data_IF_994670942407
#
_entry.id   IF_994670942407
#
_cell.length_a   1.000
_cell.length_b   1.000
_cell.length_c   1.000
_cell.angle_alpha   90.00
_cell.angle_beta   90.00
_cell.angle_gamma   90.00
#
_symmetry.space_group_name_H-M   'P 1'
#
loop_
_entity.id
_entity.type
_entity.pdbx_description
1 polymer ?
#
# COMPACT_ATOMS: atom_id res chain seq x y z
N UNK A 1 7.35 -15.53 5.23
CA UNK A 1 7.94 -14.20 5.49
C UNK A 1 6.69 -13.46 5.24
N UNK A 2 6.70 -12.28 5.67
CA UNK A 2 5.35 -11.67 5.06
C UNK A 2 6.16 -10.08 4.59
N UNK A 3 5.13 -9.76 3.41
CA UNK A 3 5.02 -8.53 2.83
C UNK A 3 4.35 -7.44 2.99
N UNK A 4 4.03 -6.51 3.78
CA UNK A 4 3.28 -5.50 4.16
C UNK A 4 3.03 -4.62 3.42
N UNK A 5 2.40 -4.23 2.60
CA UNK A 5 2.32 -3.14 1.45
C UNK A 5 1.47 -2.47 1.48
N UNK A 6 1.50 -1.24 1.62
CA UNK A 6 0.44 -0.39 1.66
C UNK A 6 0.74 0.95 0.12
N UNK A 7 -0.11 1.23 -0.42
CA UNK A 7 0.02 2.58 -1.75
C UNK A 7 -1.31 3.58 -1.42
N UNK A 8 -0.61 4.56 -1.90
CA UNK A 8 -1.64 6.01 -2.24
C UNK A 8 -1.46 5.83 -3.41
N UNK A 9 -2.58 6.38 -4.12
CA UNK A 9 -2.30 6.75 -5.78
C UNK A 9 -3.52 7.41 -5.72
N UNK A 10 -3.35 8.53 -7.12
CA UNK A 10 -3.64 9.32 -7.71
C UNK A 10 -5.19 9.33 -7.87
N UNK A 11 -5.98 8.08 -7.37
CA UNK A 11 -7.53 8.55 -7.73
C UNK A 11 -8.01 6.72 -7.28
N UNK A 12 -9.29 6.85 -7.24
CA UNK A 12 -9.91 5.94 -6.63
C UNK A 12 -10.04 4.21 -7.43
N UNK A 13 -10.20 4.96 -8.83
CA UNK A 13 -10.74 3.82 -10.01
C UNK A 13 -9.95 4.04 -11.56
N UNK A 14 -9.41 3.15 -12.41
CA UNK A 14 -9.08 3.12 -13.12
C UNK A 14 -8.08 3.16 -13.82
N UNK A 15 -7.89 2.90 -15.12
CA UNK A 15 -6.24 2.32 -15.64
C UNK A 15 -5.30 3.51 -15.80
N UNK A 16 -5.42 5.21 -15.30
CA UNK A 16 -5.17 6.19 -15.21
C UNK A 16 -4.66 5.99 -13.41
N UNK A 17 -4.82 5.46 -12.95
CA UNK A 17 -4.61 5.08 -12.03
C UNK A 17 -3.31 5.05 -11.22
N UNK A 18 -2.28 5.81 -10.62
CA UNK A 18 -0.91 6.01 -10.54
C UNK A 18 -0.72 5.97 -9.06
N UNK A 19 0.51 5.28 -8.27
CA UNK A 19 0.91 5.09 -7.53
C UNK A 19 1.69 6.42 -7.24
N UNK A 20 1.63 7.23 -6.08
CA UNK A 20 1.87 8.49 -5.32
C UNK A 20 2.90 8.17 -4.15
N UNK A 21 2.61 7.00 -3.31
CA UNK A 21 3.79 6.91 -2.22
C UNK A 21 3.33 5.27 -2.32
N UNK A 22 4.28 4.50 -1.90
CA UNK A 22 4.40 3.13 -1.02
C UNK A 22 5.21 2.85 -0.18
N UNK A 23 4.79 1.80 0.90
CA UNK A 23 5.31 1.39 1.69
C UNK A 23 5.70 -0.15 1.83
N UNK A 24 6.58 -0.74 1.91
CA UNK A 24 6.76 -2.45 2.02
C UNK A 24 7.69 -2.63 3.29
N UNK A 25 6.62 -3.41 4.55
CA UNK A 25 7.49 -3.78 5.28
C UNK A 25 7.87 -5.57 5.12
N UNK A 26 9.00 -5.59 5.37
CA UNK A 26 9.02 -7.42 5.65
C UNK A 26 9.45 -7.43 6.80
N UNK A 27 8.48 -8.47 6.84
CA UNK A 27 7.90 -9.14 8.40
C UNK A 27 8.16 -11.00 8.49
N UNK A 28 9.24 -11.25 9.37
CA UNK A 28 9.62 -12.46 10.21
C UNK A 28 8.81 -13.77 10.44
N UNK A 29 7.91 -12.69 11.30
CA UNK A 29 6.92 -12.96 12.18
C UNK A 29 7.08 -12.77 13.33
N UNK A 30 8.06 -12.33 13.79
CA UNK A 30 8.76 -11.94 14.83
C UNK A 30 8.80 -9.96 14.95
N UNK A 31 9.36 -9.88 13.86
CA UNK A 31 9.55 -7.97 13.40
C UNK A 31 9.88 -7.77 12.63
N UNK A 32 9.71 -6.68 11.82
CA UNK A 32 10.14 -6.04 11.07
C UNK A 32 12.19 -5.92 10.53
N UNK A 33 11.85 -6.67 9.74
CA UNK A 33 13.47 -6.88 9.20
C UNK A 33 13.86 -6.26 7.84
N UNK A 34 13.09 -5.39 6.89
CA UNK A 34 13.04 -4.91 6.16
C UNK A 34 12.31 -4.26 5.81
N UNK A 35 12.51 -2.94 5.33
CA UNK A 35 11.77 -1.30 5.50
C UNK A 35 12.17 -1.01 4.16
N UNK A 36 11.31 -0.42 3.14
CA UNK A 36 11.61 0.66 1.98
C UNK A 36 9.48 1.29 1.63
N UNK A 37 10.23 2.50 1.59
CA UNK A 37 9.23 3.20 2.23
C UNK A 37 9.63 4.56 1.08
N UNK A 38 9.14 4.94 -0.11
CA UNK A 38 8.94 6.04 -1.02
C UNK A 38 7.63 7.18 -1.36
N UNK A 39 8.01 8.34 -1.63
CA UNK A 39 6.87 8.87 -2.71
C UNK A 39 7.21 8.56 -3.55
N UNK A 40 6.17 8.53 -5.06
CA UNK A 40 6.79 8.25 -5.95
C UNK A 40 5.98 9.47 -7.18
N UNK A 41 6.46 10.10 -8.30
CA UNK A 41 6.18 10.76 -9.16
C UNK A 41 5.45 10.46 -10.05
N UNK A 42 3.82 10.43 -10.28
CA UNK A 42 2.86 9.86 -10.95
C UNK A 42 2.89 10.05 -11.99
N UNK A 43 3.26 10.90 -12.76
CA UNK A 43 3.56 11.55 -14.15
C UNK A 43 2.47 11.73 -14.61
N UNK A 44 1.62 12.11 -13.62
CA UNK A 44 -0.25 12.69 -14.10
C UNK A 44 -0.45 13.63 -12.49
N UNK A 45 -1.26 14.46 -13.14
CA UNK A 45 -1.97 15.53 -12.25
C UNK A 45 -2.58 15.12 -10.98
N UNK A 46 -2.27 14.89 -9.72
CA UNK A 46 -3.17 14.89 -8.55
C UNK A 46 -4.02 15.61 -8.65
N UNK A 47 -5.55 15.12 -8.27
CA UNK A 47 -6.73 15.80 -7.89
C UNK A 47 -6.81 16.40 -6.89
N UNK A 48 -7.06 17.47 -6.64
CA UNK A 48 -7.13 18.04 -5.44
C UNK A 48 -8.02 17.66 -3.91
N UNK A 49 -9.09 16.83 -4.90
CA UNK A 49 -9.78 15.96 -3.60
C UNK A 49 -9.32 14.96 -3.29
N UNK A 50 -7.97 14.65 -3.82
CA UNK A 50 -7.34 13.39 -3.40
C UNK A 50 -6.26 13.36 -2.72
N UNK A 51 -5.13 14.54 -2.98
CA UNK A 51 -4.13 15.34 -2.66
C UNK A 51 -5.22 15.73 -0.72
N UNK A 52 -5.86 16.29 -0.80
CA UNK A 52 -6.64 16.22 0.73
C UNK A 52 -7.14 15.19 1.24
N UNK A 53 -7.17 14.02 1.01
CA UNK A 53 -7.59 13.13 1.74
C UNK A 53 -6.26 12.29 2.11
N UNK A 54 -4.96 11.97 1.34
CA UNK A 54 -4.12 11.57 1.47
C UNK A 54 -2.83 12.36 2.25
N UNK A 55 -2.87 14.01 2.09
CA UNK A 55 -2.03 14.95 2.07
C UNK A 55 -0.78 15.12 0.75
N UNK A 56 -0.66 14.04 -0.06
CA UNK A 56 -0.05 14.00 -1.22
C UNK A 56 -0.41 15.20 -2.03
N UNK A 57 0.18 16.08 -2.46
CA UNK A 57 -0.03 17.36 -3.18
C UNK A 57 0.92 16.99 -4.91
N UNK A 58 0.96 17.46 -5.50
CA UNK A 58 1.83 17.34 -7.20
C UNK A 58 3.41 17.89 -6.58
N UNK A 59 2.97 18.89 -6.18
CA UNK A 59 4.30 19.77 -5.54
C UNK A 59 5.77 18.87 -4.49
N UNK A 60 4.60 18.17 -3.81
CA UNK A 60 5.57 16.54 -2.74
C UNK A 60 5.76 15.94 -4.01
N UNK A 61 5.48 15.43 -5.17
CA UNK A 61 5.76 14.16 -5.63
C UNK A 61 6.72 14.71 -7.22
N UNK A 62 6.60 15.88 -7.21
CA UNK A 62 7.04 16.53 -8.18
C UNK A 62 8.72 16.23 -8.18
N UNK A 63 9.38 16.30 -7.89
CA UNK A 63 10.62 15.95 -7.43
C UNK A 63 10.84 14.02 -6.88
N UNK A 64 9.94 13.38 -6.73
CA UNK A 64 10.28 11.99 -6.50
C UNK A 64 10.48 10.88 -7.65
N UNK A 65 11.26 10.09 -7.00
CA UNK A 65 11.57 9.05 -8.39
C UNK A 65 9.95 8.47 -8.87
N UNK A 66 10.33 8.21 -9.92
CA UNK A 66 9.16 7.91 -11.25
C UNK A 66 8.98 6.06 -10.67
N UNK A 67 7.93 5.42 -10.64
CA UNK A 67 7.69 4.14 -10.60
C UNK A 67 8.67 3.01 -11.34
N UNK A 68 8.98 3.43 -12.63
CA UNK A 68 10.04 2.35 -13.27
C UNK A 68 11.57 2.31 -12.28
N UNK A 69 12.19 3.60 -11.86
CA UNK A 69 13.24 3.95 -11.26
C UNK A 69 13.46 2.86 -9.97
N UNK A 70 11.95 2.67 -9.31
CA UNK A 70 12.06 1.69 -8.24
C UNK A 70 11.93 0.43 -8.52
N UNK A 71 11.00 0.17 -9.53
CA UNK A 71 10.35 -1.07 -9.55
C UNK A 71 10.99 -2.47 -9.59
N UNK A 72 12.54 -2.15 -9.46
CA UNK A 72 13.59 -3.24 -9.05
C UNK A 72 13.41 -3.34 -7.35
N UNK A 73 13.55 -2.49 -6.81
CA UNK A 73 13.74 -2.96 -5.49
C UNK A 73 11.76 -3.17 -4.90
N UNK A 74 10.79 -2.75 -5.56
CA UNK A 74 9.56 -3.19 -5.31
C UNK A 74 9.57 -4.41 -5.53
N UNK A 75 10.11 -4.92 -6.50
CA UNK A 75 9.93 -6.22 -7.05
C UNK A 75 10.98 -7.57 -6.04
N UNK A 76 12.07 -7.04 -6.10
CA UNK A 76 13.25 -7.75 -5.58
C UNK A 76 12.89 -7.75 -3.42
N UNK A 77 12.71 -7.09 -3.05
CA UNK A 77 12.49 -6.74 -1.78
C UNK A 77 11.30 -7.56 -0.96
N UNK A 78 10.34 -7.69 -1.52
CA UNK A 78 9.05 -8.40 -1.32
C UNK A 78 9.45 -10.07 -1.70
N UNK A 79 10.79 -10.27 -2.31
CA UNK A 79 10.82 -11.53 -2.95
C UNK A 79 10.50 -12.91 -2.09
N UNK A 80 9.81 -13.77 -2.58
CA UNK A 80 9.58 -14.98 -1.96
C UNK A 80 8.41 -14.57 -0.27
N UNK A 81 8.00 -13.79 0.01
CA UNK A 81 7.19 -13.09 0.71
C UNK A 81 5.60 -13.57 0.32
N UNK A 82 4.99 -13.67 1.28
CA UNK A 82 3.48 -13.63 1.05
C UNK A 82 3.06 -12.27 0.79
N UNK A 83 2.17 -11.45 0.01
CA UNK A 83 1.73 -9.96 0.45
C UNK A 83 0.82 -9.74 0.91
N UNK A 84 0.93 -9.11 1.92
CA UNK A 84 -0.35 -8.54 2.97
C UNK A 84 -0.54 -7.12 2.91
N UNK A 85 -1.82 -6.90 2.89
CA UNK A 85 -2.79 -5.59 2.77
C UNK A 85 -3.43 -5.56 3.32
N UNK A 86 -4.51 -4.39 3.93
CA UNK A 86 -5.42 -4.40 4.01
C UNK A 86 -7.05 -4.37 3.12
N UNK A 87 -6.60 -3.85 2.08
CA UNK A 87 -7.24 -3.70 0.99
C UNK A 87 -6.70 -4.38 -0.43
N UNK A 88 -6.31 -5.80 -0.37
CA UNK A 88 -4.97 -6.35 -0.53
C UNK A 88 -5.07 -6.32 -2.58
N UNK A 89 -6.28 -6.76 -2.94
CA UNK A 89 -6.54 -6.31 -4.35
C UNK A 89 -6.18 -4.81 -5.08
N UNK A 90 -6.64 -3.62 -4.71
CA UNK A 90 -6.27 -2.52 -4.99
C UNK A 90 -4.68 -2.40 -4.68
N UNK A 91 -4.04 -2.65 -3.75
CA UNK A 91 -3.00 -2.47 -3.73
C UNK A 91 -1.88 -3.30 -4.31
N UNK A 92 -2.74 -4.22 -4.52
CA UNK A 92 -1.70 -5.53 -5.14
C UNK A 92 -1.64 -4.84 -6.90
N UNK A 93 -3.37 -4.92 -7.37
CA UNK A 93 -3.46 -4.41 -8.56
C UNK A 93 -2.72 -3.38 -9.28
N UNK A 94 -2.92 -2.03 -8.00
CA UNK A 94 -1.99 -0.88 -8.60
C UNK A 94 -0.13 -1.50 -8.96
N UNK A 95 0.36 -2.10 -8.41
CA UNK A 95 1.68 -2.54 -8.33
C UNK A 95 1.65 -3.05 -9.86
N UNK A 96 0.94 -4.38 -10.08
CA UNK A 96 0.75 -4.91 -11.03
C UNK A 96 0.42 -4.08 -12.35
N UNK A 97 -0.29 -3.02 -12.25
CA UNK A 97 -1.13 -2.59 -13.54
C UNK A 97 0.59 -1.33 -13.58
N UNK A 98 1.39 -0.94 -13.00
CA UNK A 98 2.57 -0.26 -13.15
C UNK A 98 3.52 -0.91 -13.32
N UNK A 99 3.76 -2.07 -13.37
CA UNK A 99 5.07 -3.04 -13.87
C UNK A 99 4.75 -3.64 -15.27
N UNK A 100 2.98 -3.51 -15.31
CA UNK A 100 2.52 -4.52 -16.56
C UNK A 100 2.87 -3.59 -17.99
N UNK A 101 3.04 -1.89 -17.31
CA UNK A 101 3.08 -1.16 -18.28
C UNK A 101 4.51 -0.75 -19.01
N UNK A 102 5.26 -1.52 -17.82
CA UNK A 102 6.67 -1.66 -17.80
C UNK A 102 6.85 -3.13 -18.75
N UNK A 103 5.92 -3.95 -19.48
CA UNK A 103 6.22 -5.23 -19.71
C UNK A 103 6.54 -6.24 -18.54
N UNK A 104 6.36 -5.82 -17.14
CA UNK A 104 6.86 -7.00 -16.34
C UNK A 104 5.20 -7.73 -15.53
N UNK A 105 5.87 -8.86 -15.43
CA UNK A 105 4.62 -9.73 -14.28
C UNK A 105 4.65 -9.64 -13.01
N UNK A 106 3.62 -9.26 -12.62
CA UNK A 106 3.84 -9.61 -10.89
C UNK A 106 2.73 -10.84 -10.19
N UNK A 107 3.19 -11.62 -9.59
CA UNK A 107 2.49 -12.41 -9.29
C UNK A 107 3.26 -13.20 -7.83
N UNK A 108 2.15 -13.00 -7.06
CA UNK A 108 2.73 -13.22 -5.55
C UNK A 108 1.37 -14.32 -4.63
N UNK A 109 1.85 -15.04 -3.90
CA UNK A 109 0.20 -15.49 -2.86
C UNK A 109 0.11 -13.85 -2.05
N UNK A 110 -1.01 -13.51 -1.75
CA UNK A 110 -1.54 -12.51 -1.23
C UNK A 110 -2.75 -12.78 0.12
N UNK A 111 -2.91 -12.28 0.93
CA UNK A 111 -3.84 -12.07 2.42
C UNK A 111 -4.23 -10.72 2.31
N UNK A 112 -5.46 -10.73 2.76
CA UNK A 112 -6.16 -9.46 3.36
C UNK A 112 -6.60 -9.55 4.48
N UNK A 113 -6.11 -8.72 5.32
CA UNK A 113 -6.33 -8.50 6.34
C UNK A 113 -7.79 -7.79 6.79
N UNK A 114 -8.62 -7.32 5.81
CA UNK A 114 -9.72 -6.81 5.90
C UNK A 114 -10.38 -8.57 5.48
N UNK A 115 -10.56 -9.23 4.87
CA UNK A 115 -11.14 -10.90 5.04
C UNK A 115 -11.19 -11.27 6.02
N UNK A 116 -9.65 -11.41 6.79
CA UNK A 116 -9.11 -11.93 7.62
C UNK A 116 -10.29 -11.57 9.00
N UNK A 117 -10.27 -10.46 9.03
CA UNK A 117 -11.09 -9.68 9.71
C UNK A 117 -12.55 -9.92 9.97
N UNK A 118 -13.15 -9.74 8.92
CA UNK A 118 -14.72 -10.48 8.74
C UNK A 118 -14.77 -11.72 9.41
N UNK A 119 -13.93 -12.53 9.12
CA UNK A 119 -13.95 -14.15 9.23
C UNK A 119 -13.94 -14.24 10.92
N UNK A 120 -12.75 -13.54 11.52
CA UNK A 120 -12.27 -13.90 12.39
C UNK A 120 -12.70 -13.20 13.47
N UNK A 121 -13.44 -12.14 13.47
CA UNK A 121 -14.31 -10.99 14.41
C UNK A 121 -15.24 -10.63 13.65
N UNK A 122 -16.51 -11.69 13.68
CA UNK A 122 -17.56 -11.09 12.85
C UNK A 122 -18.60 -10.24 13.35
N UNK A 123 -19.48 -9.47 13.41
CA UNK A 123 -20.41 -8.60 13.68
C UNK A 123 -19.90 -7.55 14.16
N UNK A 124 -18.85 -6.61 13.47
CA UNK A 124 -18.32 -5.55 13.49
C UNK A 124 -19.31 -4.62 12.86
N UNK A 125 -19.11 -3.34 13.50
CA UNK A 125 -19.87 -2.09 12.33
C UNK A 125 -19.03 -1.89 11.31
N UNK A 126 -18.34 -1.76 11.26
CA UNK A 126 -17.11 -1.47 10.61
C UNK A 126 -16.06 -2.18 10.43
N UNK A 127 -15.12 -2.29 9.40
CA UNK A 127 -14.00 -3.14 9.10
C UNK A 127 -13.34 -2.48 8.53
N UNK A 128 -13.17 -0.91 8.32
CA UNK A 128 -12.23 -0.55 8.16
C UNK A 128 -10.59 -0.31 8.79
N UNK A 129 -9.17 -0.28 8.42
CA UNK A 129 -8.11 0.02 8.93
C UNK A 129 -8.31 0.42 10.09
N UNK A 130 -8.86 1.39 10.46
CA UNK A 130 -8.62 2.26 12.07
C UNK A 130 -9.86 1.88 13.11
N UNK A 131 -10.92 1.13 12.39
CA UNK A 131 -12.21 0.48 13.29
C UNK A 131 -11.51 -0.48 13.82
N UNK A 132 -10.36 -1.93 12.73
CA UNK A 132 -9.78 -2.30 13.37
C UNK A 132 -8.80 -2.62 14.40
N UNK A 133 -8.36 -1.31 13.95
CA UNK A 133 -7.20 -0.88 15.01
C UNK A 133 -7.69 -0.26 16.58
N UNK A 134 -8.72 0.22 16.27
CA UNK A 134 -9.98 0.83 17.70
C UNK A 134 -10.08 -0.66 18.37
N UNK A 135 -10.36 -1.75 17.74
CA UNK A 135 -10.81 -3.07 18.38
C UNK A 135 -10.25 -3.61 18.89
N UNK A 136 -8.67 -3.64 17.90
CA UNK A 136 -7.92 -4.43 18.32
C UNK A 136 -6.71 -3.66 19.88
N UNK A 137 -7.07 -2.56 19.99
CA UNK A 137 -6.14 -1.71 20.92
C UNK A 137 -5.31 -1.30 20.38
N UNK A 138 -4.95 -1.61 18.92
CA UNK A 138 -3.85 -1.29 18.37
C UNK A 138 -4.20 0.26 18.33
N UNK A 139 -2.82 1.32 18.90
CA UNK A 139 -2.34 2.47 19.07
C UNK A 139 -1.77 2.82 17.14
N UNK A 140 -2.72 3.00 16.68
CA UNK A 140 -2.13 2.99 14.97
C UNK A 140 -2.12 4.99 14.59
N UNK A 141 -2.40 5.71 15.92
CA UNK A 141 -2.08 6.99 15.81
C UNK A 141 -2.90 7.80 14.59
N UNK A 142 -2.84 8.57 13.90
CA UNK A 142 -2.92 8.93 12.52
C UNK A 142 -2.74 8.17 10.95
N UNK A 143 -3.64 7.07 10.98
CA UNK A 143 -2.83 6.79 9.46
C UNK A 143 -3.30 7.27 8.53
N UNK A 144 -2.73 7.74 7.90
CA UNK A 144 -2.61 8.59 6.69
C UNK A 144 -2.04 8.34 5.84
N UNK A 145 -0.68 8.42 5.98
CA UNK A 145 0.57 7.32 4.87
C UNK A 145 0.86 6.22 4.58
N UNK A 146 0.68 5.81 3.58
CA UNK A 146 1.30 4.28 3.17
C UNK A 146 2.07 3.59 4.26
N UNK A 147 2.95 4.03 5.09
CA UNK A 147 3.67 4.13 5.90
C UNK A 147 2.62 3.81 7.19
N UNK A 148 2.50 4.61 7.95
CA UNK A 148 1.36 4.70 8.76
C UNK A 148 -0.31 3.40 8.65
N UNK A 149 -0.65 2.85 7.31
CA UNK A 149 -0.89 2.20 6.95
C UNK A 149 -0.98 0.78 6.92
N UNK A 150 0.51 0.49 6.64
CA UNK A 150 1.38 -0.40 6.63
C UNK A 150 1.63 -1.29 7.98
N UNK A 151 1.91 0.04 9.06
CA UNK A 151 2.72 -0.41 10.68
C UNK A 151 1.16 -0.68 11.08
N UNK A 152 0.00 -0.05 10.55
CA UNK A 152 -1.22 -0.50 11.25
C UNK A 152 -1.72 -1.85 10.62
N UNK A 153 -1.38 -2.40 9.52
CA UNK A 153 -2.07 -3.55 8.94
C UNK A 153 -1.59 -4.81 9.39
#
# INVERSE_FOLDING_TARGET
MYAIVETETTGLRGEDNRITEICILVHDGESVVKEFSSLINPEVSIKYRVSRRNGISNDKVNNAPKFYELAKEIVELPQDCIFISHHVNFNFNGIKNELASLGGEYKRKKISTLRLSRKLIPGQQSYSLGAMCNHLGINAGHVQTAKDKAEAT
#
